data_IF_132745401387
#
_entry.id   IF_132745401387
#
_cell.length_a   1.000
_cell.length_b   1.000
_cell.length_c   1.000
_cell.angle_alpha   90.00
_cell.angle_beta   90.00
_cell.angle_gamma   90.00
#
_symmetry.space_group_name_H-M   'P 1'
#
loop_
_entity.id
_entity.type
_entity.pdbx_description
1 polymer ?
#
# COMPACT_ATOMS: atom_id res chain seq x y z
N UNK A 1 -8.87 24.96 -4.63
CA UNK A 1 -7.71 24.71 -5.80
C UNK A 1 -7.68 23.31 -6.01
N UNK A 2 -7.93 22.99 -7.13
CA UNK A 2 -7.91 21.74 -7.52
C UNK A 2 -6.57 20.84 -8.44
N UNK A 3 -6.32 20.51 -6.97
CA UNK A 3 -5.10 19.43 -7.49
C UNK A 3 -4.83 18.53 -8.25
N UNK A 4 -4.13 18.88 -9.82
CA UNK A 4 -4.21 18.03 -10.34
C UNK A 4 -3.15 16.10 -10.01
N UNK A 5 -4.64 15.79 -9.63
CA UNK A 5 -3.47 14.55 -9.44
C UNK A 5 -3.54 13.96 -10.87
N UNK A 6 -1.50 14.02 -11.02
CA UNK A 6 -0.85 13.54 -12.15
C UNK A 6 -0.97 11.97 -11.84
N UNK A 7 -1.59 10.96 -12.83
CA UNK A 7 -1.52 9.47 -12.73
C UNK A 7 -0.24 9.47 -13.26
N UNK A 8 0.26 9.07 -12.26
CA UNK A 8 1.45 7.84 -12.70
C UNK A 8 1.46 7.28 -13.49
N UNK A 9 2.12 6.87 -14.71
CA UNK A 9 2.02 6.10 -16.33
C UNK A 9 2.25 4.67 -15.70
N UNK A 10 1.03 3.50 -15.87
CA UNK A 10 1.07 2.16 -15.33
C UNK A 10 2.32 1.19 -15.72
N UNK A 11 3.48 2.13 -16.44
CA UNK A 11 4.55 1.52 -16.92
C UNK A 11 4.04 0.62 -17.67
N UNK A 12 4.79 -0.75 -17.32
CA UNK A 12 4.81 -1.89 -17.40
C UNK A 12 3.88 -2.92 -16.95
N UNK A 13 3.16 -2.45 -16.27
CA UNK A 13 1.95 -2.92 -15.62
C UNK A 13 0.53 -3.54 -16.33
N UNK A 14 0.43 -4.62 -16.01
CA UNK A 14 -0.62 -5.07 -17.49
C UNK A 14 -2.22 -5.38 -16.49
N UNK A 15 -3.12 -5.42 -17.63
CA UNK A 15 -4.57 -5.71 -16.98
C UNK A 15 -4.92 -7.11 -17.09
N UNK A 16 -5.63 -8.24 -16.37
CA UNK A 16 -5.97 -9.17 -16.97
C UNK A 16 -7.82 -9.28 -17.08
N UNK A 17 -8.18 -9.95 -18.27
CA UNK A 17 -9.70 -9.29 -18.38
C UNK A 17 -9.98 -10.59 -18.50
N UNK A 18 -10.61 -11.58 -17.12
CA UNK A 18 -10.90 -12.57 -17.10
C UNK A 18 -12.25 -12.97 -17.32
N UNK A 19 -13.18 -11.83 -17.56
CA UNK A 19 -14.30 -11.96 -17.84
C UNK A 19 -15.10 -11.52 -19.91
N UNK A 20 -13.24 -11.50 -20.83
CA UNK A 20 -13.13 -11.24 -22.05
C UNK A 20 -12.71 -9.23 -22.12
N UNK A 21 -12.58 -8.95 -23.13
CA UNK A 21 -11.59 -8.02 -23.32
C UNK A 21 -12.58 -6.79 -23.29
N UNK A 22 -13.85 -7.03 -23.48
CA UNK A 22 -14.86 -5.86 -23.63
C UNK A 22 -15.84 -5.74 -22.35
N UNK A 23 -15.41 -6.61 -21.13
CA UNK A 23 -15.33 -5.83 -19.86
C UNK A 23 -14.40 -5.32 -18.67
N UNK A 24 -14.64 -4.74 -18.12
CA UNK A 24 -13.62 -4.35 -17.23
C UNK A 24 -12.68 -5.49 -17.00
N UNK A 25 -11.48 -5.11 -16.31
CA UNK A 25 -10.39 -5.68 -15.98
C UNK A 25 -10.83 -6.45 -14.74
N UNK A 26 -10.55 -8.01 -14.58
CA UNK A 26 -10.72 -8.33 -13.47
C UNK A 26 -9.52 -8.68 -12.36
N UNK A 27 -7.80 -8.45 -12.62
CA UNK A 27 -7.01 -8.14 -12.12
C UNK A 27 -6.02 -7.10 -12.77
N UNK A 28 -5.07 -7.01 -12.07
CA UNK A 28 -3.44 -6.24 -12.20
C UNK A 28 -2.19 -6.95 -11.78
N UNK A 29 -1.25 -7.04 -13.17
CA UNK A 29 -0.04 -7.46 -13.01
C UNK A 29 0.86 -6.81 -13.13
N UNK A 30 1.63 -6.45 -11.87
CA UNK A 30 2.31 -5.09 -11.81
C UNK A 30 4.12 -5.85 -12.04
N UNK A 31 4.13 -4.48 -13.39
CA UNK A 31 5.64 -4.72 -14.32
C UNK A 31 6.85 -4.62 -13.58
N UNK A 32 7.70 -5.21 -13.91
CA UNK A 32 9.10 -5.25 -13.05
C UNK A 32 9.58 -3.64 -12.99
N UNK A 33 9.44 -2.77 -14.02
CA UNK A 33 9.95 -1.50 -13.96
C UNK A 33 8.89 -0.60 -13.00
N UNK A 34 7.70 -1.01 -13.12
CA UNK A 34 7.15 -0.02 -12.04
C UNK A 34 7.07 -0.34 -10.83
N UNK A 35 7.53 -2.20 -10.68
CA UNK A 35 7.72 -2.59 -9.41
C UNK A 35 8.86 -1.61 -8.03
N UNK A 36 10.05 -1.51 -9.62
CA UNK A 36 11.41 -1.28 -9.25
C UNK A 36 11.46 0.33 -8.95
N UNK A 37 10.63 1.08 -9.75
CA UNK A 37 9.89 2.58 -9.55
C UNK A 37 9.43 3.16 -9.01
N UNK A 38 8.46 2.22 -7.90
CA UNK A 38 7.55 2.46 -6.49
C UNK A 38 7.64 1.49 -5.80
N UNK A 39 8.12 0.82 -5.66
CA UNK A 39 7.94 -0.40 -4.43
C UNK A 39 9.20 -0.71 -4.20
N UNK A 40 10.36 -0.80 -5.06
CA UNK A 40 11.38 -1.44 -4.57
C UNK A 40 12.48 -0.40 -5.12
N UNK A 41 12.85 0.41 -4.47
CA UNK A 41 13.51 1.68 -5.09
C UNK A 41 14.44 1.70 -4.41
N UNK A 42 14.20 1.61 -2.93
CA UNK A 42 15.27 1.97 -1.62
C UNK A 42 16.28 -0.03 -1.10
N UNK A 43 15.09 -0.95 -1.69
CA UNK A 43 15.10 -2.16 -1.41
C UNK A 43 16.38 -2.46 -2.15
N UNK A 44 17.23 -3.97 -1.34
CA UNK A 44 17.71 -4.69 -1.97
C UNK A 44 17.58 -5.06 -3.56
N UNK A 45 18.74 -5.00 -4.39
CA UNK A 45 17.78 -5.98 -5.82
C UNK A 45 17.64 -7.33 -5.90
N UNK A 46 18.14 -7.97 -5.12
CA UNK A 46 17.50 -9.47 -4.74
C UNK A 46 16.27 -9.72 -4.21
N UNK A 47 15.57 -8.55 -3.35
CA UNK A 47 14.37 -9.05 -3.25
C UNK A 47 13.46 -8.30 -4.27
N UNK A 48 13.72 -7.65 -5.17
CA UNK A 48 12.86 -6.82 -6.40
C UNK A 48 12.93 -8.14 -7.20
N UNK A 49 13.80 -8.68 -7.19
CA UNK A 49 14.10 -10.28 -7.72
C UNK A 49 13.41 -11.32 -7.31
N UNK A 50 13.27 -11.46 -6.35
CA UNK A 50 12.52 -12.04 -5.65
C UNK A 50 10.96 -12.20 -5.57
N UNK A 51 10.14 -10.51 -5.67
CA UNK A 51 8.98 -10.55 -5.90
C UNK A 51 8.62 -10.49 -7.53
N UNK A 52 9.55 -10.43 -8.34
CA UNK A 52 9.07 -10.85 -9.54
C UNK A 52 8.85 -12.02 -10.05
N UNK A 53 9.51 -12.93 -9.52
CA UNK A 53 9.44 -14.50 -9.48
C UNK A 53 8.30 -14.70 -8.53
N UNK A 54 7.92 -14.42 -7.46
CA UNK A 54 6.68 -14.40 -6.65
C UNK A 54 5.02 -13.82 -7.18
N UNK A 55 5.40 -12.99 -7.62
CA UNK A 55 4.47 -11.87 -7.98
C UNK A 55 3.12 -13.07 -8.67
N UNK A 56 1.74 -12.68 -8.11
CA UNK A 56 1.01 -13.08 -8.81
C UNK A 56 -0.16 -12.00 -9.28
N UNK A 57 -0.95 -12.34 -10.09
CA UNK A 57 -2.63 -11.33 -10.56
C UNK A 57 -3.54 -10.66 -9.14
N UNK A 58 -3.10 -9.53 -8.89
CA UNK A 58 -3.85 -9.11 -7.50
C UNK A 58 -5.04 -8.47 -8.30
N UNK A 59 -6.04 -9.31 -8.10
CA UNK A 59 -7.59 -8.76 -8.14
C UNK A 59 -8.40 -7.57 -7.66
N UNK A 60 -9.03 -7.05 -9.01
CA UNK A 60 -9.79 -6.01 -8.99
C UNK A 60 -11.05 -6.00 -7.98
N UNK A 61 -11.44 -5.78 -7.15
CA UNK A 61 -12.54 -5.79 -6.17
C UNK A 61 -12.95 -4.27 -6.53
N UNK A 62 -14.45 -4.22 -7.49
CA UNK A 62 -15.01 -2.72 -7.79
C UNK A 62 -16.71 -3.22 -7.66
N UNK A 63 -17.18 -4.23 -6.95
CA UNK A 63 -18.46 -4.45 -6.69
C UNK A 63 -19.05 -3.29 -5.55
N UNK A 64 -20.55 -3.41 -5.66
CA UNK A 64 -21.45 -2.72 -4.12
C UNK A 64 -20.91 -4.42 -3.44
N UNK A 65 -21.16 -5.48 -3.77
CA UNK A 65 -20.92 -6.22 -2.66
C UNK A 65 -19.48 -5.92 -1.46
N UNK A 66 -18.36 -5.79 -2.11
CA UNK A 66 -16.92 -5.51 -2.27
C UNK A 66 -17.55 -4.59 -0.90
N UNK A 67 -17.56 -3.51 -1.88
CA UNK A 67 -17.93 -2.10 -1.10
C UNK A 67 -18.57 -2.25 0.74
N UNK A 68 -19.84 -3.23 0.94
CA UNK A 68 -20.40 -3.42 1.35
C UNK A 68 -20.10 -4.30 2.71
N UNK A 69 -19.01 -4.82 2.16
CA UNK A 69 -18.25 -5.89 2.91
C UNK A 69 -17.40 -5.67 3.44
N UNK A 70 -17.13 -4.11 3.72
CA UNK A 70 -15.76 -3.08 4.01
C UNK A 70 -16.30 -1.72 5.06
N UNK A 71 -17.59 -2.05 5.15
CA UNK A 71 -18.17 -1.59 5.99
C UNK A 71 -17.86 -1.22 7.49
N UNK A 72 -17.54 -0.20 8.30
CA UNK A 72 -17.04 -0.11 9.78
C UNK A 72 -17.93 0.95 10.48
N UNK A 73 -18.16 0.78 11.55
CA UNK A 73 -18.46 1.18 12.84
C UNK A 73 -17.84 1.91 13.50
N UNK A 74 -17.92 3.29 14.23
CA UNK A 74 -17.64 3.84 15.33
C UNK A 74 -17.16 3.31 16.52
N UNK A 75 -18.44 2.01 16.55
CA UNK A 75 -18.66 1.66 18.08
C UNK A 75 -17.42 0.41 18.33
N UNK A 76 -17.03 -0.69 17.23
CA UNK A 76 -16.64 -1.47 16.42
C UNK A 76 -14.80 -1.24 16.29
N UNK A 77 -15.11 -0.89 15.04
CA UNK A 77 -13.90 -0.24 14.33
C UNK A 77 -13.03 0.40 15.28
N UNK A 78 -13.94 1.70 15.01
CA UNK A 78 -13.55 2.64 15.89
C UNK A 78 -13.07 3.06 17.26
N UNK A 79 -13.44 1.70 17.96
CA UNK A 79 -12.89 1.65 19.20
C UNK A 79 -11.89 0.60 18.78
N UNK A 80 -11.13 0.23 18.44
CA UNK A 80 -9.75 -0.75 18.10
C UNK A 80 -8.70 0.82 17.88
N UNK A 81 -7.63 0.81 19.08
CA UNK A 81 -6.51 2.01 18.72
C UNK A 81 -5.89 1.52 17.07
N UNK A 82 -5.89 2.79 16.50
CA UNK A 82 -4.81 2.51 15.04
C UNK A 82 -3.96 3.13 15.15
N UNK A 83 -2.80 2.49 14.46
CA UNK A 83 -1.35 3.27 14.15
C UNK A 83 -1.45 3.34 12.77
N UNK A 84 -0.44 4.58 12.34
CA UNK A 84 -0.67 4.28 10.73
C UNK A 84 1.61 4.57 10.68
N UNK A 85 1.87 3.79 9.88
CA UNK A 85 3.07 3.62 9.63
C UNK A 85 3.50 3.78 8.12
N UNK A 86 3.84 5.10 8.34
CA UNK A 86 3.83 6.33 7.22
C UNK A 86 5.49 5.55 6.64
N UNK A 87 6.00 5.25 5.30
CA UNK A 87 6.79 5.02 4.31
C UNK A 87 7.30 6.72 4.02
N UNK A 88 8.12 6.85 4.41
CA UNK A 88 8.66 8.33 4.15
C UNK A 88 8.92 8.66 2.61
N UNK A 89 9.91 7.63 1.83
CA UNK A 89 10.25 7.39 0.63
C UNK A 89 9.25 7.25 -0.53
N UNK A 90 8.18 6.42 -0.40
CA UNK A 90 7.00 6.20 -1.00
C UNK A 90 6.35 7.54 -1.88
N UNK A 91 6.53 8.58 -1.39
CA UNK A 91 6.13 9.96 -1.41
C UNK A 91 4.61 10.10 -2.25
N UNK A 92 3.92 9.06 -1.67
CA UNK A 92 2.33 8.91 -1.98
C UNK A 92 1.08 9.45 -1.58
N UNK A 93 1.05 10.61 -2.11
CA UNK A 93 -0.45 12.19 -1.46
C UNK A 93 -1.36 10.90 -0.81
N UNK A 94 -1.50 10.13 -1.38
CA UNK A 94 -2.69 9.35 -0.51
C UNK A 94 -2.54 8.90 0.99
N UNK A 95 -1.23 8.56 1.52
CA UNK A 95 -0.83 8.43 3.12
C UNK A 95 -1.02 9.46 3.79
N UNK A 96 -1.06 10.66 3.59
CA UNK A 96 -1.44 11.86 4.40
C UNK A 96 -3.05 11.75 3.89
N UNK A 97 -3.10 12.12 2.68
CA UNK A 97 -4.96 12.02 2.51
C UNK A 97 -5.46 11.21 3.66
N UNK A 98 -4.96 9.85 3.36
CA UNK A 98 -6.04 8.90 4.38
C UNK A 98 -5.85 9.40 5.98
N UNK A 99 -4.77 10.21 6.59
CA UNK A 99 -4.64 10.18 7.59
C UNK A 99 -5.67 11.41 8.06
N UNK A 100 -5.16 12.47 7.01
CA UNK A 100 -6.79 13.69 7.48
C UNK A 100 -8.12 13.46 7.15
N UNK A 101 -8.39 12.36 6.35
CA UNK A 101 -9.91 12.34 6.30
C UNK A 101 -10.07 10.76 7.57
N UNK A 102 -9.44 10.53 7.88
CA UNK A 102 -9.59 8.91 9.04
C UNK A 102 -8.39 9.29 10.32
N UNK A 103 -8.47 10.18 10.99
CA UNK A 103 -7.82 10.23 11.84
C UNK A 103 -7.30 8.84 12.84
N UNK A 104 -6.03 8.92 13.03
CA UNK A 104 -5.55 7.79 13.82
C UNK A 104 -5.04 8.01 15.16
N UNK A 105 -4.86 7.12 16.12
CA UNK A 105 -4.41 7.22 17.65
C UNK A 105 -3.08 7.73 17.44
N UNK A 106 -2.08 7.40 16.44
CA UNK A 106 -0.62 7.97 16.44
C UNK A 106 -0.29 7.59 15.20
N UNK A 107 0.76 8.28 14.58
CA UNK A 107 1.06 8.40 13.23
C UNK A 107 2.83 8.37 13.63
N UNK A 108 3.73 6.76 12.74
CA UNK A 108 5.46 6.94 13.32
C UNK A 108 5.42 7.03 11.52
N UNK A 109 6.86 7.61 11.59
CA UNK A 109 7.54 7.76 9.99
C UNK A 109 8.65 6.75 10.09
N UNK A 110 8.52 6.22 9.31
CA UNK A 110 10.15 5.62 9.15
C UNK A 110 10.97 5.98 7.92
N UNK A 111 11.87 6.85 8.22
CA UNK A 111 12.60 7.95 7.39
C UNK A 111 13.41 6.64 6.55
N UNK A 112 13.59 7.31 5.12
CA UNK A 112 14.31 6.34 4.17
C UNK A 112 13.43 5.04 3.69
N UNK A 113 12.45 5.17 3.91
CA UNK A 113 11.67 3.92 3.83
C UNK A 113 11.08 3.55 2.36
N UNK A 114 11.07 2.71 1.40
CA UNK A 114 10.14 2.76 0.40
C UNK A 114 8.64 2.47 0.55
N UNK A 115 7.75 1.86 -0.61
CA UNK A 115 6.96 1.15 0.12
C UNK A 115 7.20 0.00 0.81
N UNK A 116 7.99 -0.85 0.28
CA UNK A 116 8.40 -1.85 1.12
C UNK A 116 9.23 -1.93 2.07
N UNK A 117 8.98 -1.45 3.08
CA UNK A 117 9.46 -1.03 4.53
C UNK A 117 10.70 -2.28 5.07
N UNK A 118 9.53 -3.26 4.91
CA UNK A 118 9.78 -4.21 5.55
C UNK A 118 10.79 -4.99 4.84
N UNK A 119 11.57 -4.92 3.46
CA UNK A 119 12.80 -4.79 2.50
C UNK A 119 14.20 -3.75 2.83
N UNK A 120 13.25 -2.64 2.69
CA UNK A 120 14.25 -1.74 2.64
C UNK A 120 14.90 -1.02 4.26
N UNK A 121 13.73 -1.60 5.44
CA UNK A 121 14.45 -0.74 6.53
C UNK A 121 13.51 -1.94 7.45
N UNK A 122 14.11 -3.05 7.31
CA UNK A 122 13.30 -4.08 8.29
C UNK A 122 13.35 -4.18 9.65
N UNK A 123 14.90 -3.58 10.69
CA UNK A 123 15.11 -3.45 11.65
C UNK A 123 14.14 -1.95 11.92
N UNK A 124 13.72 -1.07 11.65
CA UNK A 124 13.37 -0.31 12.31
C UNK A 124 12.06 -0.24 11.86
N UNK A 125 11.73 -1.00 11.32
CA UNK A 125 9.92 -1.63 11.00
C UNK A 125 10.08 -2.76 11.88
N UNK A 126 10.87 -3.63 12.60
CA UNK A 126 10.57 -4.52 13.70
C UNK A 126 10.86 -3.64 14.90
N UNK A 127 11.49 -2.80 15.39
CA UNK A 127 11.95 -1.87 16.22
C UNK A 127 10.56 -0.99 16.65
N UNK A 128 9.88 -0.31 15.79
CA UNK A 128 8.66 0.32 15.46
C UNK A 128 7.55 -0.64 15.80
N UNK A 129 7.55 -2.10 15.60
CA UNK A 129 6.49 -2.85 15.80
C UNK A 129 6.45 -2.90 17.17
N UNK A 130 7.97 -3.81 17.87
CA UNK A 130 7.83 -3.95 19.36
C UNK A 130 7.56 -2.54 20.19
N UNK A 131 8.23 -1.60 19.91
CA UNK A 131 7.73 -0.54 20.62
C UNK A 131 5.94 -0.08 20.48
N UNK A 132 5.44 -0.51 19.55
CA UNK A 132 3.54 -0.05 19.53
C UNK A 132 3.38 -1.63 20.65
N UNK A 133 3.76 -2.19 20.60
CA UNK A 133 3.26 -3.78 21.23
C UNK A 133 3.75 -3.83 22.85
N UNK A 134 4.99 -2.92 23.63
CA UNK A 134 5.17 -2.59 24.73
C UNK A 134 4.19 -1.66 25.07
N UNK A 135 3.83 -0.57 24.32
CA UNK A 135 2.76 0.52 24.40
C UNK A 135 1.63 -0.04 24.98
N UNK A 136 1.13 -0.53 23.83
CA UNK A 136 -0.40 -1.47 23.76
C UNK A 136 -0.98 -2.44 23.96
N UNK A 137 -0.28 -3.19 23.77
CA UNK A 137 -0.80 -4.96 24.19
C UNK A 137 0.10 -5.22 25.55
#
# INVERSE_FOLDING_TARGET
MQSSQRSVPSMDTQFVFGNGPANPPTALVLGPNYMASRFYRLSPPEDLTLATLLLRPFPIYSSLETEKAVVVTKEKYGSVRRIYVVCDEENDPKQTWMIENNPVDEVIVISDSDHMAMFSKPQELCSCLLDIGDRYL
#
